data_IF_590551844119
#
_entry.id   IF_590551844119
#
_cell.length_a   1.000
_cell.length_b   1.000
_cell.length_c   1.000
_cell.angle_alpha   90.00
_cell.angle_beta   90.00
_cell.angle_gamma   90.00
#
_symmetry.space_group_name_H-M   'P 1'
#
loop_
_entity.id
_entity.type
_entity.pdbx_description
1 polymer ?
#
# COMPACT_ATOMS: atom_id res chain seq x y z
N UNK A 1 -2.99 -27.71 21.02
CA UNK A 1 -4.21 -26.61 20.13
C UNK A 1 -3.81 -25.77 20.53
N UNK A 2 -2.83 -25.16 19.30
CA UNK A 2 -1.93 -23.89 19.07
C UNK A 2 -2.91 -22.96 19.03
N UNK A 3 -3.09 -21.90 19.76
CA UNK A 3 -3.97 -20.27 19.71
C UNK A 3 -2.87 -19.58 19.18
N UNK A 4 -1.89 -19.89 18.33
CA UNK A 4 -0.87 -18.71 17.79
C UNK A 4 -1.03 -17.93 17.16
N UNK A 5 -2.73 -17.17 17.37
CA UNK A 5 -3.09 -16.03 16.39
C UNK A 5 -2.01 -14.90 16.78
N UNK A 6 -1.35 -14.08 15.65
CA UNK A 6 -0.33 -13.29 15.68
C UNK A 6 -1.57 -12.01 15.52
N UNK A 7 -2.52 -12.10 15.90
CA UNK A 7 -3.66 -11.20 15.91
C UNK A 7 -3.67 -10.60 17.44
N UNK A 8 -3.23 -11.56 18.54
CA UNK A 8 -2.79 -11.29 19.73
C UNK A 8 -2.02 -10.75 20.65
N UNK A 9 -1.13 -10.03 19.73
CA UNK A 9 -0.38 -9.16 20.03
C UNK A 9 -0.66 -7.71 20.46
N UNK A 10 -0.48 -6.74 20.98
CA UNK A 10 -1.39 -6.15 22.21
C UNK A 10 -2.24 -5.11 21.22
N UNK A 11 -2.95 -4.65 21.07
CA UNK A 11 -4.04 -3.81 19.96
C UNK A 11 -3.32 -2.68 20.47
N UNK A 12 -2.80 -2.06 21.40
CA UNK A 12 -2.05 -0.77 22.00
C UNK A 12 -0.54 -0.73 20.31
N UNK A 13 0.32 -1.48 20.56
CA UNK A 13 1.61 -1.72 20.01
C UNK A 13 0.53 -1.95 18.58
N UNK A 14 0.20 -2.46 17.96
CA UNK A 14 -0.31 -2.24 16.30
C UNK A 14 -1.05 -0.87 15.94
N UNK A 15 -1.85 -0.41 17.03
CA UNK A 15 -2.43 0.84 16.68
C UNK A 15 -1.51 1.74 16.65
N UNK A 16 -0.28 1.89 17.67
CA UNK A 16 0.74 2.69 17.67
C UNK A 16 1.44 3.13 16.55
N UNK A 17 1.59 1.57 15.80
CA UNK A 17 2.48 1.61 15.00
C UNK A 17 1.63 2.40 13.23
N UNK A 18 0.75 1.75 13.16
CA UNK A 18 -0.11 2.74 12.19
C UNK A 18 0.06 4.42 12.73
N UNK A 19 -0.12 4.75 13.82
CA UNK A 19 -0.23 6.39 14.38
C UNK A 19 0.77 6.75 14.12
N UNK A 20 2.18 6.13 14.31
CA UNK A 20 3.47 6.61 13.98
C UNK A 20 3.83 6.43 12.25
N UNK A 21 3.08 5.13 11.55
CA UNK A 21 3.03 5.58 10.25
C UNK A 21 2.25 6.04 9.78
N UNK A 22 2.24 7.49 10.39
CA UNK A 22 1.17 8.06 8.91
C UNK A 22 2.35 8.91 8.13
N UNK A 23 2.58 7.93 7.70
CA UNK A 23 2.88 8.10 6.04
C UNK A 23 2.07 8.80 5.18
N UNK A 24 2.37 9.61 3.93
CA UNK A 24 1.81 10.61 3.04
C UNK A 24 0.91 9.44 2.41
N UNK A 25 1.46 8.58 2.03
CA UNK A 25 1.42 7.36 1.37
C UNK A 25 0.72 5.56 2.12
N UNK A 26 0.08 6.05 2.91
CA UNK A 26 -0.12 4.65 4.12
C UNK A 26 -0.90 3.38 2.80
N UNK A 27 -2.15 3.93 1.67
CA UNK A 27 -2.95 2.97 0.98
C UNK A 27 -2.55 2.97 -0.64
N UNK A 28 -2.17 2.24 -1.22
CA UNK A 28 -2.16 2.33 -2.85
C UNK A 28 -3.07 0.47 -3.25
N UNK A 29 -3.80 0.84 -4.48
CA UNK A 29 -4.35 0.22 -4.93
C UNK A 29 -4.16 -0.22 -6.80
N UNK A 30 -3.93 -1.11 -7.08
CA UNK A 30 -3.83 -1.24 -8.79
C UNK A 30 -5.10 -1.81 -9.06
N UNK A 31 -6.23 -1.31 -9.58
CA UNK A 31 -7.28 -2.34 -10.42
C UNK A 31 -7.12 -2.13 -11.53
N UNK A 32 -7.91 -2.84 -12.17
CA UNK A 32 -8.69 -3.29 -13.33
C UNK A 32 -10.03 -2.08 -13.92
N UNK A 33 -9.18 -1.48 -14.63
CA UNK A 33 -10.26 -0.01 -15.36
C UNK A 33 -10.14 -0.09 -16.63
N UNK A 34 -11.40 -0.59 -17.37
CA UNK A 34 -11.88 -0.63 -18.89
C UNK A 34 -10.59 -1.02 -20.01
N UNK A 35 -9.89 -1.86 -19.25
CA UNK A 35 -8.85 -2.71 -20.32
C UNK A 35 -7.46 -2.30 -19.99
N UNK A 36 -7.51 -1.30 -18.82
CA UNK A 36 -6.39 -0.62 -17.77
C UNK A 36 -5.86 -1.31 -16.46
N UNK A 37 -5.09 -0.46 -16.14
CA UNK A 37 -5.08 -0.45 -14.87
C UNK A 37 -4.80 0.96 -13.78
N UNK A 38 -5.86 1.10 -13.52
CA UNK A 38 -6.04 2.43 -12.44
C UNK A 38 -4.85 2.36 -11.35
N UNK A 39 -4.08 3.26 -10.94
CA UNK A 39 -3.24 3.03 -9.77
C UNK A 39 -3.56 4.67 -8.82
N UNK A 40 -3.71 4.41 -7.79
CA UNK A 40 -3.82 5.76 -6.73
C UNK A 40 -3.25 5.10 -5.82
N UNK A 41 -3.08 6.17 -4.97
CA UNK A 41 -2.58 6.43 -3.09
C UNK A 41 -3.45 7.27 -2.70
N UNK A 42 -3.57 6.30 -1.38
CA UNK A 42 -4.52 7.58 0.01
C UNK A 42 -3.92 8.86 -0.19
N UNK A 43 -2.87 9.27 -0.55
CA UNK A 43 -2.27 10.42 -0.34
C UNK A 43 -3.24 11.72 -0.97
N UNK A 44 -3.82 11.35 -2.11
CA UNK A 44 -4.64 12.37 -3.06
C UNK A 44 -3.67 12.79 -4.30
N UNK A 45 -2.27 12.37 -3.95
CA UNK A 45 -1.31 12.80 -4.60
C UNK A 45 -0.37 12.31 -6.25
N UNK A 46 -1.38 11.29 -6.22
CA UNK A 46 -0.94 10.13 -7.16
C UNK A 46 -2.06 9.16 -7.91
N UNK A 47 -2.85 9.64 -8.72
CA UNK A 47 -3.62 8.75 -9.67
C UNK A 47 -3.10 8.49 -11.43
N UNK A 48 -2.90 7.66 -11.28
CA UNK A 48 -2.16 7.41 -13.17
C UNK A 48 -2.53 6.01 -13.27
N UNK A 49 -2.80 6.08 -15.13
CA UNK A 49 -3.31 4.90 -15.58
C UNK A 49 -2.22 3.73 -16.87
N UNK A 50 -1.76 2.76 -16.03
CA UNK A 50 -0.84 1.80 -17.37
C UNK A 50 -1.76 1.13 -17.67
N UNK A 51 -1.28 0.43 -19.00
CA UNK A 51 -1.72 -0.88 -19.24
C UNK A 51 -1.02 -2.40 -18.71
N UNK A 52 -0.50 -2.10 -17.84
CA UNK A 52 0.38 -3.56 -17.19
C UNK A 52 0.29 -3.34 -15.98
N UNK A 53 -0.65 -4.35 -14.92
CA UNK A 53 0.03 -4.30 -14.00
C UNK A 53 1.24 -4.26 -12.75
N UNK A 54 2.37 -4.85 -13.80
CA UNK A 54 3.39 -5.17 -13.11
C UNK A 54 4.03 -3.54 -13.21
N UNK A 55 3.66 -2.88 -14.14
CA UNK A 55 4.43 -1.52 -14.01
C UNK A 55 3.50 -0.46 -12.80
N UNK A 56 2.22 -0.99 -12.87
CA UNK A 56 1.99 -0.33 -11.89
C UNK A 56 2.23 -0.98 -10.54
N UNK A 57 2.41 -2.06 -10.03
CA UNK A 57 3.94 -2.21 -9.24
C UNK A 57 4.96 -0.93 -9.49
N UNK A 58 5.51 -1.28 -9.89
CA UNK A 58 6.48 -0.76 -9.95
C UNK A 58 6.81 0.81 -10.00
N UNK A 59 5.65 1.91 -10.41
CA UNK A 59 5.39 2.68 -10.23
C UNK A 59 4.82 2.80 -8.79
N UNK A 60 3.96 2.35 -8.22
CA UNK A 60 3.52 2.06 -6.43
C UNK A 60 5.19 2.14 -5.50
N UNK A 61 6.00 1.58 -6.34
CA UNK A 61 7.12 1.28 -5.34
C UNK A 61 8.31 2.69 -5.66
N UNK A 62 7.87 3.16 -6.67
CA UNK A 62 8.87 4.36 -6.72
C UNK A 62 8.43 5.77 -6.26
N UNK A 63 7.17 5.41 -5.90
CA UNK A 63 5.81 6.44 -5.20
C UNK A 63 5.81 6.54 -3.96
N UNK A 64 5.72 5.71 -3.17
CA UNK A 64 6.39 5.09 -1.73
C UNK A 64 7.73 5.06 -0.93
N UNK A 65 9.41 5.40 -2.24
CA UNK A 65 10.42 5.14 -2.48
C UNK A 65 11.12 3.86 -1.67
N UNK A 66 9.81 2.93 -1.67
CA UNK A 66 10.29 1.64 -1.41
C UNK A 66 11.23 0.63 -2.59
N UNK A 67 11.88 1.19 -3.16
CA UNK A 67 13.04 1.48 -3.82
C UNK A 67 14.25 1.73 -2.97
N UNK A 68 14.74 0.69 -2.13
CA UNK A 68 16.09 0.69 -1.25
C UNK A 68 17.10 0.55 -2.13
N UNK A 69 18.00 1.10 -2.58
CA UNK A 69 19.31 1.19 -3.05
C UNK A 69 19.66 -0.69 -2.74
#
# INVERSE_FOLDING_TARGET
>A
MSDDSALHEKPLEFLASIANTGGDCDGQAILPENGHYRCTCSCDNWDIEVDDPQEGLRQARIHTGSITD
#
